data_IF_864643038616
#
_entry.id   IF_864643038616
#
_cell.length_a   1.000
_cell.length_b   1.000
_cell.length_c   1.000
_cell.angle_alpha   90.00
_cell.angle_beta   90.00
_cell.angle_gamma   90.00
#
_symmetry.space_group_name_H-M   'P 1'
#
loop_
_entity.id
_entity.type
_entity.pdbx_description
1 polymer ?
#
# COMPACT_ATOMS: atom_id res chain seq x y z
N UNK A 1 -13.67 16.93 -3.09
CA UNK A 1 -12.73 16.32 -2.24
C UNK A 1 -11.90 15.53 -3.71
N UNK A 2 -10.80 15.79 -3.17
CA UNK A 2 -9.91 15.37 -4.57
C UNK A 2 -9.19 13.99 -3.60
N UNK A 3 -9.38 13.59 -2.50
CA UNK A 3 -8.60 12.45 -2.34
C UNK A 3 -9.84 11.79 -1.83
N UNK A 4 -10.16 10.53 -1.84
CA UNK A 4 -11.05 9.44 -1.34
C UNK A 4 -9.89 9.50 0.50
N UNK A 5 -10.65 9.18 1.11
CA UNK A 5 -10.15 8.80 2.96
C UNK A 5 -8.82 8.06 2.26
N UNK A 6 -7.27 8.49 2.14
CA UNK A 6 -6.20 7.67 1.83
C UNK A 6 -5.74 7.18 3.21
N UNK A 7 -6.19 5.92 3.29
CA UNK A 7 -5.45 5.43 4.79
C UNK A 7 -4.08 5.28 4.88
N UNK A 8 -3.24 6.14 5.44
CA UNK A 8 -1.76 6.49 5.25
C UNK A 8 -1.44 5.12 6.29
N UNK A 9 -0.46 4.01 6.01
CA UNK A 9 0.28 3.14 6.92
C UNK A 9 1.48 2.73 6.55
N UNK A 10 2.22 2.37 8.01
CA UNK A 10 3.66 1.76 7.73
C UNK A 10 3.87 0.97 6.74
N UNK A 11 4.80 0.73 5.78
CA UNK A 11 5.13 -0.14 5.22
C UNK A 11 5.47 -1.38 6.08
N UNK A 12 5.24 -2.73 6.34
CA UNK A 12 6.04 -3.74 6.70
C UNK A 12 7.82 -3.96 6.79
N UNK A 13 8.16 -3.20 5.75
CA UNK A 13 9.81 -3.04 5.75
C UNK A 13 10.42 -1.93 7.00
N UNK A 14 9.39 -0.55 6.90
CA UNK A 14 9.81 0.57 7.77
C UNK A 14 9.85 -0.13 9.45
N UNK A 15 8.57 -1.10 8.84
CA UNK A 15 8.03 -1.39 10.94
C UNK A 15 8.94 -2.52 10.91
N UNK A 16 9.74 -3.23 10.63
CA UNK A 16 10.41 -4.60 11.05
C UNK A 16 12.12 -4.02 10.63
N UNK A 17 12.35 -3.10 10.02
CA UNK A 17 13.33 -1.72 10.28
C UNK A 17 13.32 -1.00 11.81
N UNK A 18 12.78 -0.18 11.93
CA UNK A 18 12.64 0.45 13.16
C UNK A 18 12.38 -0.57 14.28
N UNK A 19 11.30 -1.57 13.78
CA UNK A 19 12.16 -2.47 15.57
C UNK A 19 13.44 -3.36 15.58
N UNK A 20 13.98 -3.33 14.23
CA UNK A 20 15.11 -4.14 14.41
C UNK A 20 15.99 -3.11 14.90
N UNK A 21 16.22 -2.21 14.67
CA UNK A 21 17.25 -1.10 14.85
C UNK A 21 16.81 -1.27 16.50
N UNK A 22 15.83 -0.31 16.91
CA UNK A 22 15.86 -0.91 18.18
C UNK A 22 15.76 -1.55 19.48
N UNK A 23 15.21 -2.53 18.98
CA UNK A 23 15.74 -4.03 19.56
C UNK A 23 17.61 -4.40 19.74
N UNK A 24 17.75 -3.69 18.70
CA UNK A 24 19.67 -4.25 18.75
C UNK A 24 20.09 -2.73 19.42
N UNK A 25 19.90 -2.53 20.20
CA UNK A 25 20.26 -1.02 20.81
C UNK A 25 20.26 -1.62 22.49
N UNK A 26 21.35 -1.24 23.40
CA UNK A 26 21.24 -1.39 24.69
C UNK A 26 19.97 -0.97 25.25
N UNK A 27 19.54 -1.97 26.65
CA UNK A 27 18.55 -1.47 27.68
C UNK A 27 18.69 -0.02 28.23
N UNK A 28 17.46 0.85 27.93
CA UNK A 28 17.19 2.05 28.45
C UNK A 28 16.03 1.89 29.08
N UNK A 29 16.11 2.68 30.48
CA UNK A 29 14.93 2.79 30.98
C UNK A 29 13.22 3.18 30.41
N UNK A 30 12.53 2.38 30.07
CA UNK A 30 11.47 2.56 28.84
C UNK A 30 10.43 3.41 30.03
N UNK A 31 9.55 4.30 29.37
CA UNK A 31 8.42 4.72 30.52
C UNK A 31 7.34 3.86 29.97
N UNK A 32 7.21 2.66 31.07
CA UNK A 32 5.96 1.49 30.66
C UNK A 32 5.04 2.05 31.79
N UNK A 33 3.99 1.84 31.81
CA UNK A 33 3.10 1.52 32.70
C UNK A 33 2.18 0.54 32.99
N UNK A 34 2.85 -0.61 33.67
CA UNK A 34 2.02 -2.39 33.66
C UNK A 34 0.41 -1.55 33.81
N UNK A 35 0.28 -1.08 34.93
CA UNK A 35 -1.82 -1.54 35.43
C UNK A 35 -2.37 -0.63 33.94
N UNK A 36 -1.34 0.65 33.04
CA UNK A 36 -2.24 1.10 32.05
C UNK A 36 -2.19 -0.24 31.12
N UNK A 37 -1.32 -0.84 30.65
CA UNK A 37 -0.92 -2.14 30.04
C UNK A 37 -2.15 -2.93 30.27
N UNK A 38 -2.33 -3.18 31.49
CA UNK A 38 -3.41 -4.73 31.63
C UNK A 38 -4.66 -4.05 31.95
N UNK A 39 -5.34 -2.86 32.03
CA UNK A 39 -6.40 -2.02 31.88
C UNK A 39 -6.61 -2.21 30.15
N UNK A 40 -5.43 -2.11 29.14
CA UNK A 40 -6.06 -2.51 28.24
C UNK A 40 -6.49 -3.75 27.63
N UNK A 41 -5.28 -4.77 28.23
CA UNK A 41 -5.30 -6.01 27.70
C UNK A 41 -5.13 -7.18 29.22
N UNK A 42 -5.95 -7.20 29.34
CA UNK A 42 -6.24 -8.09 31.04
C UNK A 42 -5.25 -9.24 31.34
N UNK A 43 -4.88 -9.82 30.24
CA UNK A 43 -3.68 -11.15 30.52
C UNK A 43 -2.57 -10.59 30.83
N UNK A 44 -2.36 -9.45 30.93
CA UNK A 44 -0.97 -8.47 30.91
C UNK A 44 -0.37 -8.95 32.54
N UNK A 45 0.38 -9.32 32.84
CA UNK A 45 0.38 -9.37 34.41
C UNK A 45 1.87 -7.89 34.89
N UNK A 46 1.26 -7.48 36.26
CA UNK A 46 1.90 -5.89 36.60
C UNK A 46 3.44 -6.48 36.67
N UNK A 47 3.48 -7.63 37.53
CA UNK A 47 5.27 -7.80 37.77
C UNK A 47 6.25 -7.80 36.97
N UNK A 48 5.46 -8.14 35.52
CA UNK A 48 6.36 -8.43 34.11
C UNK A 48 6.63 -6.90 34.33
N UNK A 49 7.07 -5.82 35.02
CA UNK A 49 7.91 -4.95 34.37
C UNK A 49 9.10 -4.66 34.58
N UNK A 50 9.87 -3.82 33.20
CA UNK A 50 11.51 -3.95 33.50
C UNK A 50 11.58 -2.91 34.76
N UNK A 51 13.55 -3.65 34.78
CA UNK A 51 13.95 -3.30 36.06
C UNK A 51 14.34 -2.02 36.43
N UNK A 52 13.89 -1.53 37.09
CA UNK A 52 14.42 0.34 36.80
C UNK A 52 15.60 0.21 37.78
N UNK A 53 17.01 0.83 37.00
CA UNK A 53 18.67 0.86 37.64
C UNK A 53 18.93 -0.65 38.13
N UNK A 54 18.93 -1.55 36.70
CA UNK A 54 19.51 -2.68 36.63
C UNK A 54 21.43 -2.20 36.89
N UNK A 55 21.74 -2.80 37.14
CA UNK A 55 23.41 -2.34 37.67
C UNK A 55 24.20 -2.28 36.08
N UNK A 56 24.80 -1.61 35.92
CA UNK A 56 25.61 -0.70 34.81
C UNK A 56 26.57 -1.70 34.25
N UNK A 57 26.80 -2.98 34.67
CA UNK A 57 27.17 -4.41 34.13
C UNK A 57 26.57 -5.31 33.25
N UNK A 58 25.08 -4.95 33.77
CA UNK A 58 24.19 -6.10 32.72
C UNK A 58 23.61 -5.41 31.55
N UNK A 59 24.05 -4.18 31.10
CA UNK A 59 23.82 -3.43 29.71
C UNK A 59 24.10 -4.30 28.50
N UNK A 60 23.06 -5.31 28.69
CA UNK A 60 23.07 -6.19 27.52
C UNK A 60 21.99 -5.59 26.75
N UNK A 61 22.13 -6.02 25.35
CA UNK A 61 21.45 -5.77 24.30
C UNK A 61 19.59 -6.07 24.82
N UNK A 62 18.55 -5.36 24.27
CA UNK A 62 17.11 -5.27 24.34
C UNK A 62 17.60 -7.32 23.78
N UNK A 63 17.77 -7.30 23.07
CA UNK A 63 17.11 -8.53 23.28
C UNK A 63 18.77 -9.52 22.02
N UNK A 64 18.86 -10.72 21.90
CA UNK A 64 19.51 -11.74 21.29
C UNK A 64 19.17 -11.80 19.42
N UNK A 65 20.13 -12.12 18.96
CA UNK A 65 19.80 -11.82 17.68
C UNK A 65 18.36 -13.12 17.29
N UNK A 66 18.68 -13.57 17.63
CA UNK A 66 17.42 -14.89 17.59
C UNK A 66 16.09 -14.35 17.60
N UNK A 67 16.07 -13.73 19.16
CA UNK A 67 15.16 -13.17 19.98
C UNK A 67 14.54 -12.34 18.69
N UNK A 68 15.15 -11.31 18.02
CA UNK A 68 15.05 -10.47 17.49
C UNK A 68 14.46 -10.67 16.07
N UNK A 69 14.75 -11.83 15.56
CA UNK A 69 14.52 -12.47 14.46
C UNK A 69 12.91 -13.05 14.19
N UNK A 70 12.50 -13.85 15.69
CA UNK A 70 11.25 -14.10 16.23
C UNK A 70 10.57 -12.61 16.03
N UNK A 71 10.91 -11.84 16.86
CA UNK A 71 9.52 -10.90 17.16
C UNK A 71 9.26 -10.32 15.40
N UNK A 72 10.48 -10.20 14.91
CA UNK A 72 10.64 -9.41 13.27
C UNK A 72 9.23 -10.83 12.91
N UNK A 73 9.44 -11.87 12.89
CA UNK A 73 8.52 -12.65 12.36
C UNK A 73 6.98 -12.59 12.85
N UNK A 74 6.88 -12.44 14.25
CA UNK A 74 5.57 -12.70 14.99
C UNK A 74 4.38 -10.89 14.09
N UNK A 75 5.86 -10.45 14.31
CA UNK A 75 5.20 -9.02 13.69
C UNK A 75 4.74 -8.48 12.28
N UNK A 76 5.82 -9.02 11.58
CA UNK A 76 5.37 -9.78 10.34
C UNK A 76 3.75 -10.61 10.35
N UNK A 77 3.60 -11.46 10.42
CA UNK A 77 2.81 -12.40 11.23
C UNK A 77 0.99 -11.22 11.09
N UNK A 78 1.16 -10.14 12.16
CA UNK A 78 0.24 -10.06 13.04
C UNK A 78 0.18 -8.75 11.79
N UNK A 79 1.01 -8.01 10.84
CA UNK A 79 0.85 -7.18 10.13
C UNK A 79 -0.01 -7.08 8.90
N UNK A 80 -0.33 -8.49 8.72
CA UNK A 80 -0.80 -8.94 7.38
C UNK A 80 -2.41 -9.62 7.65
N UNK A 81 -2.46 -9.89 9.35
CA UNK A 81 -4.38 -10.03 9.67
C UNK A 81 -5.11 -9.09 9.41
N UNK A 82 -6.20 -9.59 9.24
CA UNK A 82 -7.57 -8.53 8.44
C UNK A 82 -8.50 -9.26 8.41
N UNK A 83 -10.04 -9.09 9.22
CA UNK A 83 -11.09 -9.30 9.40
C UNK A 83 -11.66 -10.21 8.42
N UNK A 84 -10.81 -9.68 7.09
CA UNK A 84 -11.42 -10.01 5.94
C UNK A 84 -10.64 -10.58 5.01
N UNK A 85 -9.78 -11.71 5.49
CA UNK A 85 -8.89 -12.40 4.98
C UNK A 85 -8.76 -13.90 6.51
N UNK A 86 -9.26 -14.89 6.16
CA UNK A 86 -9.02 -15.99 7.02
C UNK A 86 -7.66 -16.10 7.23
N UNK A 87 -7.97 -16.61 8.55
CA UNK A 87 -6.71 -17.33 8.86
C UNK A 87 -6.47 -19.10 9.16
N UNK A 88 -5.74 -20.08 7.88
CA UNK A 88 -6.88 -21.33 8.14
C UNK A 88 -7.99 -21.30 7.75
N UNK A 89 -9.03 -21.44 8.28
CA UNK A 89 -10.62 -22.00 7.88
C UNK A 89 -10.85 -20.79 8.82
N UNK A 90 -10.85 -19.98 9.83
CA UNK A 90 -11.57 -18.79 10.68
C UNK A 90 -11.05 -17.43 10.11
N UNK A 91 -12.44 -16.84 10.64
CA UNK A 91 -12.38 -15.30 10.06
C UNK A 91 -12.44 -14.66 11.61
N UNK A 92 -12.05 -13.31 12.20
CA UNK A 92 -12.08 -12.96 13.79
C UNK A 92 -12.31 -11.60 13.22
N UNK A 93 -12.41 -10.74 14.16
CA UNK A 93 -12.96 -9.49 14.01
C UNK A 93 -11.50 -8.98 14.16
N UNK A 94 -11.41 -7.31 13.63
CA UNK A 94 -10.40 -6.61 13.64
C UNK A 94 -9.41 -6.53 15.16
N UNK A 95 -10.51 -6.49 16.27
CA UNK A 95 -10.53 -6.42 17.85
C UNK A 95 -9.92 -7.48 18.20
N UNK A 96 -10.56 -8.52 17.95
CA UNK A 96 -10.08 -10.22 18.58
C UNK A 96 -8.40 -9.94 17.62
N UNK A 97 -8.23 -10.22 16.67
CA UNK A 97 -6.82 -9.88 15.43
C UNK A 97 -6.22 -9.40 16.61
N UNK A 98 -6.19 -8.06 16.81
CA UNK A 98 -5.40 -7.43 17.82
C UNK A 98 -5.22 -7.62 18.73
N UNK A 99 -6.21 -8.22 19.79
CA UNK A 99 -6.30 -8.62 21.27
C UNK A 99 -5.13 -10.08 21.31
N UNK A 100 -5.28 -11.21 20.14
CA UNK A 100 -4.74 -12.33 20.06
C UNK A 100 -2.95 -11.93 19.23
N UNK A 101 -2.93 -11.26 18.59
CA UNK A 101 -1.37 -10.98 18.09
C UNK A 101 -0.54 -9.82 19.35
N UNK A 102 -1.46 -9.04 19.91
CA UNK A 102 -0.74 -8.45 21.44
C UNK A 102 -0.23 -9.64 22.41
N UNK A 103 -1.52 -10.49 22.82
CA UNK A 103 -0.97 -11.78 23.48
C UNK A 103 0.07 -12.74 22.92
N UNK A 104 0.14 -12.99 21.71
CA UNK A 104 0.95 -13.63 21.22
C UNK A 104 2.62 -13.25 21.29
N UNK A 105 2.69 -11.61 20.98
CA UNK A 105 3.88 -11.54 21.56
C UNK A 105 4.23 -11.05 23.01
N UNK A 106 3.42 -10.79 23.66
CA UNK A 106 3.80 -10.78 25.31
C UNK A 106 4.11 -12.09 25.78
N UNK A 107 3.31 -13.22 25.72
CA UNK A 107 3.66 -14.68 25.97
C UNK A 107 4.74 -14.73 25.61
N UNK A 108 5.50 -14.31 24.33
CA UNK A 108 6.67 -14.91 24.08
C UNK A 108 7.66 -13.83 24.79
N UNK A 109 7.37 -12.54 24.87
CA UNK A 109 8.50 -11.97 25.90
C UNK A 109 8.36 -12.39 27.10
N UNK A 110 7.26 -13.03 27.96
CA UNK A 110 7.31 -13.43 29.38
C UNK A 110 8.01 -14.93 29.09
N UNK A 111 7.90 -15.56 28.45
CA UNK A 111 8.64 -16.92 28.50
C UNK A 111 10.11 -16.89 27.76
N UNK A 112 10.64 -15.78 27.85
CA UNK A 112 11.81 -15.26 27.24
C UNK A 112 12.72 -14.03 28.50
N UNK A 113 11.99 -13.76 29.36
CA UNK A 113 11.84 -13.09 30.38
C UNK A 113 12.33 -11.74 29.60
N UNK A 114 12.13 -11.15 28.42
CA UNK A 114 12.27 -9.88 27.82
C UNK A 114 11.56 -8.62 28.27
N UNK A 115 11.61 -8.40 29.25
CA UNK A 115 10.72 -7.15 29.83
C UNK A 115 10.99 -5.89 29.61
N UNK A 116 11.93 -5.16 29.18
CA UNK A 116 12.38 -4.57 28.38
C UNK A 116 12.17 -4.13 27.03
N UNK A 117 12.03 -4.82 26.39
CA UNK A 117 11.80 -5.28 24.89
C UNK A 117 10.11 -5.54 24.88
N UNK A 118 9.24 -5.90 25.47
CA UNK A 118 7.88 -6.16 26.16
C UNK A 118 7.32 -4.68 26.22
N UNK A 119 7.96 -3.88 27.24
CA UNK A 119 7.71 -2.37 27.05
C UNK A 119 8.38 -1.39 26.00
N UNK A 120 9.32 -1.69 25.46
CA UNK A 120 9.01 -0.56 23.94
C UNK A 120 7.80 -1.26 23.02
N UNK A 121 8.38 -2.79 23.03
CA UNK A 121 6.70 -3.08 22.09
C UNK A 121 5.66 -2.89 22.32
N UNK A 122 5.04 -3.06 23.66
CA UNK A 122 3.83 -2.42 24.21
C UNK A 122 3.49 -0.67 23.30
N UNK A 123 4.56 -0.15 24.76
CA UNK A 123 4.34 1.65 24.08
C UNK A 123 4.43 2.34 22.75
N UNK A 124 5.04 1.45 21.80
CA UNK A 124 5.52 1.81 20.27
C UNK A 124 4.59 1.27 19.47
N UNK A 125 3.90 0.25 19.82
CA UNK A 125 3.31 -0.95 18.69
C UNK A 125 2.01 -1.29 19.00
N UNK A 126 1.81 -1.78 20.46
CA UNK A 126 0.99 -3.12 20.75
C UNK A 126 -0.41 -2.24 21.32
N UNK A 127 -0.19 -0.91 21.33
CA UNK A 127 -1.22 -0.07 22.39
C UNK A 127 -2.67 0.20 20.73
N UNK A 128 -3.59 0.09 21.35
CA UNK A 128 -4.67 0.78 20.48
C UNK A 128 -4.16 1.72 19.69
N UNK A 129 -3.65 3.00 19.94
CA UNK A 129 -3.68 3.85 18.97
C UNK A 129 -2.48 3.88 17.81
N UNK A 130 -1.42 3.43 18.34
CA UNK A 130 0.14 2.53 17.59
C UNK A 130 -0.41 1.15 16.69
N UNK A 131 -0.73 0.66 17.10
CA UNK A 131 -1.31 -0.53 16.33
C UNK A 131 -2.14 -0.42 15.01
N UNK A 132 -3.09 0.57 15.14
CA UNK A 132 -3.78 1.31 13.84
C UNK A 132 -2.59 1.51 12.79
N UNK A 133 -1.94 2.09 13.53
CA UNK A 133 -0.76 3.26 12.21
C UNK A 133 -0.18 1.76 11.36
N UNK A 134 -0.27 0.69 11.62
CA UNK A 134 0.89 -0.43 11.12
C UNK A 134 0.32 -1.89 10.65
N UNK A 135 -0.84 -2.21 11.37
CA UNK A 135 -1.40 -3.71 11.42
C UNK A 135 -2.55 -3.24 10.06
N UNK A 136 -2.75 -4.19 9.42
CA UNK A 136 -3.76 -4.48 8.66
C UNK A 136 -5.00 -4.33 9.06
N UNK A 137 -5.49 -5.03 10.35
CA UNK A 137 -6.52 -5.32 11.26
C UNK A 137 -6.64 -3.63 11.68
N UNK A 138 -5.90 -2.87 11.81
CA UNK A 138 -5.89 -1.49 12.21
C UNK A 138 -7.35 -0.59 11.63
N UNK A 139 -7.75 -1.00 10.56
CA UNK A 139 -8.67 -0.58 9.27
C UNK A 139 -9.89 -1.49 9.09
N UNK A 140 -11.33 -0.87 9.47
CA UNK A 140 -12.61 -1.64 9.09
C UNK A 140 -12.64 -1.79 8.15
N UNK A 141 -13.36 -2.77 7.55
CA UNK A 141 -14.06 -2.70 6.19
C UNK A 141 -13.23 -2.56 4.79
N UNK A 142 -12.07 -2.56 5.47
CA UNK A 142 -11.26 -2.56 3.60
C UNK A 142 -9.87 -2.86 4.00
N UNK A 143 -8.91 -3.07 3.16
CA UNK A 143 -7.58 -3.64 2.68
C UNK A 143 -7.05 -2.32 2.15
N UNK A 144 -6.06 -1.31 2.82
CA UNK A 144 -5.23 -0.83 1.68
C UNK A 144 -4.80 -1.40 0.47
N UNK A 145 -4.76 -1.26 -0.59
CA UNK A 145 -4.19 -1.27 -2.29
C UNK A 145 -2.53 -1.05 -1.80
N UNK A 146 -2.26 0.07 -1.36
CA UNK A 146 -0.69 0.26 -1.31
C UNK A 146 -0.38 0.64 -0.03
N UNK A 147 1.16 0.70 -0.11
CA UNK A 147 2.44 0.98 0.69
C UNK A 147 2.50 2.42 0.72
N UNK A 148 1.74 3.17 1.38
CA UNK A 148 1.26 4.71 0.97
C UNK A 148 2.82 5.46 1.47
N UNK A 149 3.36 4.98 2.17
CA UNK A 149 4.71 5.64 2.40
C UNK A 149 5.66 5.22 1.35
N UNK A 150 5.88 3.95 1.12
CA UNK A 150 6.94 3.76 0.11
C UNK A 150 6.76 4.55 -1.47
N UNK A 151 5.08 5.04 -2.04
CA UNK A 151 5.08 5.26 -2.88
C UNK A 151 5.25 6.86 -2.64
N UNK A 152 4.66 7.39 -1.54
CA UNK A 152 4.84 9.02 -0.97
C UNK A 152 6.51 9.08 -1.22
N UNK A 153 7.23 8.39 -0.57
CA UNK A 153 9.17 8.41 -0.74
C UNK A 153 9.64 8.22 -2.05
N UNK A 154 8.63 6.63 -2.78
CA UNK A 154 9.36 6.88 -4.27
C UNK A 154 9.38 8.08 -4.84
N UNK A 155 8.06 9.13 -5.01
CA UNK A 155 7.30 10.14 -5.25
C UNK A 155 8.52 11.19 -5.48
N UNK A 156 8.62 11.26 -3.92
CA UNK A 156 9.55 12.67 -3.86
C UNK A 156 11.27 12.08 -4.29
N UNK A 157 11.89 10.53 -4.16
CA UNK A 157 13.03 10.43 -4.68
C UNK A 157 13.61 10.74 -6.17
N UNK A 158 11.90 10.25 -6.26
CA UNK A 158 12.10 11.22 -8.36
C UNK A 158 12.37 12.53 -8.38
N UNK A 159 11.14 13.03 -7.79
CA UNK A 159 11.34 14.56 -7.88
C UNK A 159 12.48 15.20 -7.85
N UNK A 160 13.21 15.14 -6.50
CA UNK A 160 14.48 15.00 -6.27
C UNK A 160 15.44 14.85 -7.19
N UNK A 161 15.59 13.56 -7.87
CA UNK A 161 16.64 13.19 -8.46
C UNK A 161 16.90 13.76 -10.00
N UNK A 162 15.29 14.20 -10.27
CA UNK A 162 15.26 14.34 -11.82
C UNK A 162 15.02 15.73 -11.81
N UNK A 163 14.53 16.65 -10.74
CA UNK A 163 14.38 18.00 -11.31
C UNK A 163 14.66 18.89 -10.09
N UNK A 164 14.83 18.71 -9.11
CA UNK A 164 15.54 19.70 -7.96
C UNK A 164 16.52 19.11 -7.80
N UNK A 165 17.74 18.57 -8.36
CA UNK A 165 19.19 17.92 -8.03
C UNK A 165 20.03 19.15 -7.79
N UNK A 166 19.80 20.27 -8.29
CA UNK A 166 20.75 21.23 -8.02
C UNK A 166 20.46 22.39 -7.42
N UNK A 167 18.95 21.81 -7.04
CA UNK A 167 18.00 22.84 -5.34
C UNK A 167 18.20 22.61 -3.94
N UNK A 168 19.53 23.01 -3.14
CA UNK A 168 19.50 22.81 -2.10
C UNK A 168 17.60 23.54 -1.50
N UNK A 169 17.00 23.07 -0.80
CA UNK A 169 15.66 23.67 -0.57
C UNK A 169 14.78 24.71 -1.17
N UNK A 170 14.46 24.03 -2.33
CA UNK A 170 14.23 24.49 -3.45
C UNK A 170 12.68 25.25 -2.73
N UNK A 171 12.37 26.36 -3.46
CA UNK A 171 10.89 26.86 -3.34
C UNK A 171 9.91 26.46 -3.52
N UNK A 172 8.73 26.89 -2.44
CA UNK A 172 7.52 26.08 -2.89
C UNK A 172 6.88 26.73 -4.52
N UNK A 173 6.75 27.41 -4.76
CA UNK A 173 6.49 27.77 -6.05
C UNK A 173 7.38 27.32 -7.55
N UNK A 174 9.01 27.21 -7.31
CA UNK A 174 9.06 26.62 -8.07
C UNK A 174 9.32 24.77 -8.13
N UNK A 175 8.91 24.15 -6.71
CA UNK A 175 8.22 23.11 -7.03
C UNK A 175 6.99 22.75 -7.35
N UNK A 176 5.95 23.78 -7.23
CA UNK A 176 4.97 23.60 -7.66
C UNK A 176 5.04 23.43 -9.13
N UNK A 177 5.93 24.47 -10.00
CA UNK A 177 6.03 24.77 -11.53
C UNK A 177 6.24 23.15 -11.67
N UNK A 178 7.49 22.76 -10.73
CA UNK A 178 8.28 21.29 -11.79
C UNK A 178 7.37 20.35 -11.74
N UNK A 179 6.29 19.98 -10.97
CA UNK A 179 5.11 19.24 -10.70
C UNK A 179 3.58 19.11 -11.65
N UNK A 180 3.53 20.36 -11.94
CA UNK A 180 2.53 20.60 -12.43
C UNK A 180 2.85 20.78 -14.36
N UNK A 181 4.22 21.03 -14.62
CA UNK A 181 5.00 21.32 -15.81
C UNK A 181 5.80 20.05 -16.03
N UNK A 182 6.24 19.40 -15.19
CA UNK A 182 6.91 18.60 -16.17
C UNK A 182 6.52 17.15 -15.10
N UNK A 183 6.22 16.89 -14.61
CA UNK A 183 5.99 15.42 -13.64
C UNK A 183 4.83 15.06 -13.91
N UNK A 184 3.81 15.95 -13.88
CA UNK A 184 2.43 15.77 -14.41
C UNK A 184 2.15 15.11 -15.70
N UNK A 185 2.61 16.02 -16.75
CA UNK A 185 2.70 15.30 -17.65
C UNK A 185 3.17 14.15 -18.43
N UNK A 186 4.37 13.99 -17.90
CA UNK A 186 5.27 12.94 -17.34
C UNK A 186 4.47 11.32 -17.40
N UNK A 187 3.66 11.81 -15.95
CA UNK A 187 2.81 10.68 -15.81
C UNK A 187 1.27 10.79 -16.27
N UNK A 188 0.77 11.55 -16.83
CA UNK A 188 -0.40 11.71 -17.74
C UNK A 188 -0.35 10.70 -18.80
N UNK A 189 1.10 10.63 -19.92
CA UNK A 189 1.43 9.81 -20.80
C UNK A 189 1.63 8.56 -20.86
N UNK A 190 2.42 8.14 -18.91
CA UNK A 190 2.38 6.95 -18.45
C UNK A 190 0.97 6.17 -18.37
N UNK A 191 0.51 7.25 -17.72
CA UNK A 191 -0.94 6.71 -17.46
C UNK A 191 -1.97 6.20 -18.96
N UNK A 192 -1.89 7.06 -19.89
CA UNK A 192 -2.82 6.67 -21.39
C UNK A 192 -2.42 5.55 -21.72
N UNK A 193 -1.00 5.51 -22.09
CA UNK A 193 -0.29 4.38 -22.39
C UNK A 193 -0.53 3.28 -21.90
N UNK A 194 -0.45 3.20 -20.68
CA UNK A 194 -0.73 1.76 -20.06
C UNK A 194 -1.76 1.20 -19.49
N UNK A 195 -2.60 2.35 -19.32
CA UNK A 195 -3.53 2.00 -18.73
C UNK A 195 -4.89 2.27 -19.23
N UNK A 196 -5.38 3.24 -19.80
CA UNK A 196 -6.15 3.39 -21.51
C UNK A 196 -6.33 2.86 -22.89
N UNK A 197 -5.20 2.59 -23.03
CA UNK A 197 -4.48 2.74 -24.42
C UNK A 197 -3.73 0.63 -24.43
N UNK A 198 -3.46 0.56 -23.24
CA UNK A 198 -2.45 -0.70 -22.66
C UNK A 198 -1.50 -1.12 -24.16
N UNK A 199 -0.74 -0.07 -24.03
CA UNK A 199 0.29 -0.50 -25.15
C UNK A 199 1.55 -0.71 -24.48
N UNK A 200 0.95 -0.68 -23.26
CA UNK A 200 2.87 -1.30 -22.40
C UNK A 200 1.94 -1.94 -21.32
N UNK A 201 2.15 -3.14 -20.82
CA UNK A 201 1.77 -3.92 -19.63
C UNK A 201 2.60 -3.28 -18.69
N UNK A 202 1.60 -2.63 -17.45
CA UNK A 202 2.09 -2.51 -16.11
C UNK A 202 2.51 -3.33 -15.50
N UNK A 203 3.35 -2.88 -14.27
CA UNK A 203 4.37 -3.47 -13.77
C UNK A 203 3.92 -4.46 -12.95
N UNK A 204 2.40 -3.77 -12.34
CA UNK A 204 1.80 -4.98 -11.58
C UNK A 204 0.94 -5.84 -12.22
N UNK A 205 0.95 -5.86 -13.45
CA UNK A 205 0.49 -7.00 -14.26
C UNK A 205 1.11 -8.04 -14.80
N UNK A 206 2.40 -7.66 -15.18
CA UNK A 206 3.60 -8.55 -15.10
C UNK A 206 3.89 -9.47 -14.12
N UNK A 207 4.22 -8.90 -13.07
CA UNK A 207 4.26 -9.68 -11.72
C UNK A 207 3.53 -10.63 -11.74
N UNK A 208 1.88 -10.09 -11.53
CA UNK A 208 0.97 -10.84 -11.26
C UNK A 208 1.29 -12.13 -12.03
N UNK A 209 1.21 -11.92 -13.60
CA UNK A 209 1.27 -12.85 -14.29
C UNK A 209 2.37 -13.83 -14.38
N UNK A 210 3.27 -13.27 -13.61
CA UNK A 210 4.72 -14.06 -13.55
C UNK A 210 4.60 -15.39 -11.93
N UNK A 211 3.91 -14.56 -10.88
CA UNK A 211 3.40 -15.18 -10.16
C UNK A 211 2.11 -16.50 -9.84
N UNK A 212 1.36 -15.68 -10.85
CA UNK A 212 -0.11 -16.55 -11.56
C UNK A 212 0.80 -17.94 -12.41
N UNK A 213 1.32 -17.69 -13.23
CA UNK A 213 2.22 -19.03 -13.67
C UNK A 213 3.26 -19.66 -12.86
N UNK A 214 4.09 -19.28 -12.19
CA UNK A 214 4.46 -20.22 -10.77
C UNK A 214 3.32 -20.81 -10.02
N UNK A 215 2.76 -19.97 -9.18
CA UNK A 215 0.81 -20.68 -8.66
C UNK A 215 0.84 -21.80 -9.31
N UNK A 216 0.22 -21.96 -10.69
CA UNK A 216 0.11 -22.25 -11.19
C UNK A 216 0.39 -24.07 -11.56
N UNK A 217 1.91 -23.85 -11.59
CA UNK A 217 2.81 -24.93 -11.56
C UNK A 217 3.08 -25.37 -10.40
N UNK A 218 2.70 -24.95 -9.13
CA UNK A 218 2.99 -25.55 -8.12
C UNK A 218 1.81 -26.29 -7.75
N UNK A 219 1.91 -27.91 -6.80
CA UNK A 219 1.20 -28.40 -6.56
C UNK A 219 0.51 -28.06 -4.84
N UNK A 220 -0.60 -28.50 -4.89
CA UNK A 220 -1.74 -27.97 -3.14
C UNK A 220 -1.24 -29.95 -2.67
N UNK A 221 -0.93 -28.97 -1.28
CA UNK A 221 -0.83 -29.85 -0.28
C UNK A 221 -2.73 -30.05 -0.04
N UNK A 222 -2.65 -31.05 0.49
CA UNK A 222 -3.49 -31.93 0.96
C UNK A 222 -4.30 -31.19 2.17
N UNK A 223 -3.93 -29.97 2.48
CA UNK A 223 -4.70 -29.14 3.86
C UNK A 223 -5.60 -28.53 2.73
N UNK A 224 -6.81 -28.79 3.78
CA UNK A 224 -7.97 -27.43 3.42
C UNK A 224 -7.85 -26.50 4.18
N UNK A 225 -7.93 -24.84 3.16
CA UNK A 225 -7.77 -23.98 3.40
C UNK A 225 -9.24 -23.00 3.53
N UNK A 226 -9.99 -22.05 3.65
CA UNK A 226 -10.79 -21.38 3.35
C UNK A 226 -10.58 -20.46 2.28
N UNK A 227 -11.15 -20.64 1.30
CA UNK A 227 -10.50 -20.53 0.04
C UNK A 227 -11.92 -20.12 -0.78
N UNK A 228 -12.56 -19.11 -1.40
CA UNK A 228 -13.31 -18.78 -1.74
C UNK A 228 -13.28 -17.46 -2.77
N UNK A 229 -13.56 -17.90 -4.39
CA UNK A 229 -13.53 -17.24 -5.41
C UNK A 229 -14.34 -15.96 -5.68
N UNK A 230 -15.44 -15.77 -4.84
CA UNK A 230 -16.25 -15.07 -5.09
C UNK A 230 -16.12 -13.94 -4.52
N UNK A 231 -15.27 -13.91 -2.80
CA UNK A 231 -14.55 -13.01 -2.28
C UNK A 231 -13.02 -12.43 -2.20
N UNK A 232 -12.76 -13.69 -3.46
CA UNK A 232 -11.05 -13.59 -3.84
C UNK A 232 -10.12 -13.86 -2.32
N UNK A 233 -10.13 -14.42 -1.50
CA UNK A 233 -9.62 -14.98 -0.27
C UNK A 233 -8.87 -16.49 -0.25
N UNK A 234 -8.02 -16.79 0.70
CA UNK A 234 -7.56 -17.84 0.83
C UNK A 234 -6.89 -17.73 2.20
N UNK A 235 -7.18 -19.20 3.23
CA UNK A 235 -6.65 -18.76 4.75
C UNK A 235 -5.26 -19.25 4.98
N UNK A 236 -4.58 -19.62 3.64
CA UNK A 236 -3.46 -19.77 3.69
C UNK A 236 -2.21 -18.92 3.54
N UNK A 237 -1.14 -19.01 4.22
CA UNK A 237 -0.16 -18.47 4.59
C UNK A 237 0.31 -17.64 3.71
N UNK A 238 0.32 -18.52 2.82
CA UNK A 238 0.74 -17.59 1.24
C UNK A 238 0.12 -16.30 0.52
N UNK A 239 -1.72 -16.49 0.96
CA UNK A 239 -2.52 -15.53 0.53
C UNK A 239 -1.92 -14.32 1.61
N UNK A 240 -1.93 -14.76 2.78
CA UNK A 240 -2.00 -14.03 3.74
C UNK A 240 -0.22 -12.71 4.09
N UNK A 241 0.45 -13.45 3.11
CA UNK A 241 2.07 -12.84 3.15
C UNK A 241 1.89 -11.93 1.29
N UNK A 242 0.96 -12.58 0.75
CA UNK A 242 1.21 -11.82 -0.70
C UNK A 242 0.52 -10.51 -0.99
N UNK A 243 1.40 -10.07 -1.70
CA UNK A 243 1.37 -8.39 -2.00
C UNK A 243 0.17 -8.35 -3.12
N UNK A 244 -0.02 -8.92 -3.51
CA UNK A 244 -1.09 -9.21 -5.18
C UNK A 244 -2.20 -10.13 -4.83
N UNK A 245 -2.55 -10.85 -3.42
CA UNK A 245 -3.68 -10.99 -2.83
C UNK A 245 -3.61 -12.29 -3.82
N UNK A 246 -2.82 -13.40 -3.68
CA UNK A 246 -2.69 -14.52 -4.74
C UNK A 246 -1.97 -15.50 -4.17
N UNK A 247 -2.59 -16.87 -4.12
CA UNK A 247 -1.77 -18.33 -3.63
C UNK A 247 -2.21 -19.28 -4.57
N UNK A 248 -1.40 -20.43 -4.58
CA UNK A 248 -1.55 -21.62 -5.83
C UNK A 248 -3.04 -22.10 -5.72
N UNK A 249 -3.59 -22.12 -4.15
CA UNK A 249 -4.89 -22.60 -3.60
C UNK A 249 -6.33 -21.72 -4.72
N UNK A 250 -6.05 -20.22 -4.59
CA UNK A 250 -6.92 -19.67 -5.36
C UNK A 250 -6.83 -19.59 -6.75
N UNK A 251 -5.48 -19.60 -7.80
CA UNK A 251 -5.25 -20.36 -9.01
C UNK A 251 -5.75 -21.12 -9.47
N UNK A 252 -5.34 -22.64 -8.89
CA UNK A 252 -6.59 -23.78 -8.96
C UNK A 252 -7.79 -23.75 -8.93
N UNK A 253 -8.27 -22.74 -8.01
CA UNK A 253 -9.69 -22.97 -7.68
C UNK A 253 -10.19 -22.39 -9.01
N UNK A 254 -9.65 -21.37 -9.32
CA UNK A 254 -9.99 -20.45 -10.33
C UNK A 254 -9.71 -21.63 -11.87
N UNK A 255 -8.78 -22.11 -12.11
CA UNK A 255 -8.80 -23.04 -13.41
C UNK A 255 -9.67 -23.83 -13.21
N UNK A 256 -9.99 -24.42 -11.96
CA UNK A 256 -11.22 -25.67 -12.00
C UNK A 256 -12.54 -25.30 -12.30
N UNK A 257 -12.54 -23.86 -11.84
CA UNK A 257 -14.00 -23.66 -12.10
C UNK A 257 -14.08 -22.84 -13.72
N UNK A 258 -13.18 -23.07 -14.75
CA UNK A 258 -13.48 -22.95 -16.04
C UNK A 258 -13.45 -21.50 -16.71
N UNK A 259 -12.93 -20.69 -15.57
CA UNK A 259 -12.72 -19.01 -16.22
C UNK A 259 -11.97 -18.82 -17.06
N UNK A 260 -11.94 -17.31 -17.28
CA UNK A 260 -10.91 -16.86 -18.04
C UNK A 260 -9.60 -17.13 -18.08
N UNK A 261 -8.60 -17.32 -19.51
CA UNK A 261 -7.76 -17.83 -19.47
C UNK A 261 -6.80 -16.16 -19.10
N UNK A 262 -5.87 -16.39 -18.09
CA UNK A 262 -5.46 -15.21 -17.74
C UNK A 262 -3.84 -15.41 -18.47
N UNK A 263 -4.17 -14.59 -19.24
CA UNK A 263 -2.85 -14.22 -20.72
C UNK A 263 -2.96 -12.79 -20.38
N UNK A 264 -1.71 -12.19 -20.36
CA UNK A 264 -1.33 -10.73 -20.78
C UNK A 264 -1.94 -10.03 -21.82
N UNK A 265 -2.56 -8.69 -21.30
CA UNK A 265 -2.94 -7.75 -22.15
C UNK A 265 -4.44 -8.55 -22.63
N UNK A 266 -4.66 -9.74 -22.24
CA UNK A 266 -6.02 -10.18 -22.84
C UNK A 266 -6.87 -10.45 -21.44
N UNK A 267 -6.23 -10.06 -20.45
CA UNK A 267 -7.06 -9.49 -19.20
C UNK A 267 -7.22 -8.41 -18.65
N UNK A 268 -8.04 -7.94 -17.78
CA UNK A 268 -7.81 -6.72 -17.19
C UNK A 268 -7.74 -7.36 -15.66
N UNK A 269 -6.51 -7.32 -15.04
CA UNK A 269 -6.60 -7.12 -13.15
C UNK A 269 -7.21 -5.85 -12.77
N UNK A 270 -8.62 -5.90 -12.53
CA UNK A 270 -8.96 -5.29 -11.11
C UNK A 270 -8.64 -5.53 -9.58
N UNK A 271 -7.91 -4.39 -9.08
CA UNK A 271 -7.92 -4.58 -7.20
C UNK A 271 -9.17 -3.66 -6.58
N UNK A 272 -9.47 -4.61 -5.70
CA UNK A 272 -10.24 -3.66 -4.49
C UNK A 272 -9.67 -3.45 -2.93
N UNK A 273 -10.00 -2.66 -2.65
CA UNK A 273 -10.01 -2.33 -0.95
C UNK A 273 -10.93 -3.54 -0.64
N UNK A 274 -12.30 -3.52 -0.92
CA UNK A 274 -12.95 -4.95 -0.46
C UNK A 274 -12.72 -5.83 -1.16
N UNK A 275 -13.20 -7.61 -0.59
CA UNK A 275 -13.99 -8.41 -1.61
C UNK A 275 -14.77 -7.98 -2.45
N UNK A 276 -14.62 -8.95 -3.98
CA UNK A 276 -13.26 -9.57 -4.05
C UNK A 276 -12.53 -8.69 -4.43
N UNK A 277 -10.95 -9.09 -3.89
CA UNK A 277 -9.84 -7.99 -3.63
C UNK A 277 -9.36 -8.17 -5.19
N UNK A 278 -9.41 -8.99 -5.90
CA UNK A 278 -9.19 -9.36 -7.31
C UNK A 278 -10.12 -9.32 -8.33
N UNK A 279 -10.52 -8.86 -9.08
CA UNK A 279 -11.52 -9.13 -10.24
C UNK A 279 -10.59 -9.31 -11.49
N UNK A 280 -10.77 -10.27 -12.59
CA UNK A 280 -10.09 -10.83 -13.67
C UNK A 280 -11.26 -10.10 -14.57
N UNK A 281 -11.27 -9.68 -15.53
CA UNK A 281 -11.91 -9.16 -16.43
C UNK A 281 -11.20 -9.31 -17.55
N UNK A 282 -12.25 -9.48 -18.90
CA UNK A 282 -11.84 -9.41 -20.47
C UNK A 282 -11.56 -8.53 -20.68
N UNK A 283 -10.37 -7.80 -21.72
CA UNK A 283 -10.19 -6.62 -21.81
C UNK A 283 -9.73 -6.24 -23.59
N UNK A 284 -10.13 -5.27 -23.82
CA UNK A 284 -10.42 -5.03 -25.40
C UNK A 284 -9.33 -3.57 -25.29
N UNK A 285 -8.88 -3.08 -26.48
CA UNK A 285 -8.80 -1.61 -26.44
C UNK A 285 -9.84 -0.72 -27.35
N UNK A 286 -10.16 0.38 -26.81
CA UNK A 286 -9.27 0.53 -25.16
C UNK A 286 -10.47 0.18 -24.20
N UNK A 287 -9.56 -0.44 -22.85
CA UNK A 287 -10.03 -1.04 -21.73
C UNK A 287 -11.85 0.13 -21.46
N UNK A 288 -12.68 -1.06 -21.13
CA UNK A 288 -13.78 -0.26 -20.67
C UNK A 288 -14.15 -0.06 -19.45
N UNK A 289 -13.14 -0.77 -18.99
CA UNK A 289 -13.05 -1.06 -16.90
C UNK A 289 -12.54 -0.29 -16.45
N UNK A 290 -11.71 1.11 -17.45
CA UNK A 290 -11.04 1.80 -16.51
C UNK A 290 -11.52 3.50 -16.30
N UNK A 291 -11.30 3.74 -14.78
CA UNK A 291 -11.81 4.84 -15.07
C UNK A 291 -11.11 6.21 -15.78
N UNK A 292 -10.16 5.97 -16.76
CA UNK A 292 -9.77 7.46 -17.50
C UNK A 292 -10.62 7.64 -18.61
N UNK A 293 -10.41 9.11 -18.81
CA UNK A 293 -11.24 9.17 -19.98
C UNK A 293 -10.91 8.53 -21.32
N UNK A 294 -12.21 8.15 -21.67
CA UNK A 294 -12.35 7.52 -23.23
C UNK A 294 -12.70 8.83 -24.56
N UNK A 295 -11.26 8.30 -25.30
CA UNK A 295 -11.56 9.14 -26.76
C UNK A 295 -12.84 9.36 -27.03
N UNK A 296 -13.99 8.67 -26.82
CA UNK A 296 -15.28 9.47 -27.17
C UNK A 296 -16.03 10.17 -26.35
N UNK A 297 -15.50 10.70 -25.41
CA UNK A 297 -16.40 11.78 -24.20
C UNK A 297 -15.76 13.18 -24.71
N UNK A 298 -15.19 13.27 -25.66
CA UNK A 298 -14.43 14.71 -26.38
C UNK A 298 -15.34 14.50 -28.01
N UNK A 299 -16.30 14.25 -27.78
CA UNK A 299 -16.98 15.08 -29.18
C UNK A 299 -17.55 16.03 -28.75
N UNK A 300 -16.98 16.75 -28.11
CA UNK A 300 -17.09 18.72 -28.14
C UNK A 300 -16.95 19.24 -29.33
N UNK A 301 -17.69 20.03 -30.57
CA UNK A 301 -17.56 20.68 -31.46
C UNK A 301 -16.56 21.84 -30.80
N UNK A 302 -15.48 21.45 -31.85
CA UNK A 302 -14.67 22.44 -31.28
C UNK A 302 -15.05 23.77 -31.55
N UNK A 303 -14.28 24.64 -30.82
CA UNK A 303 -15.24 26.33 -31.26
C UNK A 303 -14.90 26.79 -32.55
N UNK A 304 -15.83 27.01 -33.27
CA UNK A 304 -15.35 27.78 -34.82
C UNK A 304 -13.85 28.42 -34.81
N UNK A 305 -13.09 27.89 -35.81
CA UNK A 305 -11.94 28.47 -36.57
C UNK A 305 -11.87 30.09 -36.55
N UNK A 306 -11.24 30.71 -35.61
CA UNK A 306 -11.17 31.76 -35.89
C UNK A 306 -10.74 32.63 -37.57
N UNK A 307 -12.04 33.50 -37.95
CA UNK A 307 -11.98 33.85 -39.15
C UNK A 307 -10.72 34.17 -39.85
N UNK A 308 -10.03 34.13 -41.32
CA UNK A 308 -8.93 34.73 -41.50
C UNK A 308 -8.52 36.30 -41.55
N UNK A 309 -7.45 36.45 -40.55
CA UNK A 309 -6.96 37.78 -40.20
C UNK A 309 -6.96 38.62 -42.28
N UNK A 310 -7.41 39.87 -42.51
CA UNK A 310 -7.69 40.01 -43.66
C UNK A 310 -6.18 40.36 -43.93
N UNK A 311 -6.07 39.87 -45.67
CA UNK A 311 -4.78 40.72 -46.44
C UNK A 311 -4.73 42.22 -46.06
N UNK A 312 -3.54 42.77 -45.42
CA UNK A 312 -3.28 44.29 -45.28
C UNK A 312 -2.74 44.89 -46.70
N UNK A 313 -3.59 45.30 -47.99
CA UNK A 313 -3.14 45.75 -49.15
C UNK A 313 -3.08 46.95 -48.58
N UNK A 314 -1.86 47.74 -48.46
CA UNK A 314 -1.22 48.82 -48.39
C UNK A 314 -1.44 49.25 -50.20
N UNK A 315 -2.09 50.46 -50.52
CA UNK A 315 -2.00 51.33 -51.51
C UNK A 315 -2.59 52.57 -51.17
N UNK A 316 -1.52 53.56 -51.04
CA UNK A 316 -1.67 54.84 -51.10
C UNK A 316 -2.98 55.39 -52.00
N UNK A 317 -2.77 56.81 -51.83
CA UNK A 317 -3.29 58.03 -51.96
C UNK A 317 -5.18 58.62 -52.14
N UNK A 318 -5.13 59.81 -52.03
CA UNK A 318 -5.99 60.35 -52.34
C UNK A 318 -7.53 61.16 -51.52
N UNK A 319 -6.95 61.40 -50.55
CA UNK A 319 -7.91 62.71 -50.14
C UNK A 319 -8.68 63.46 -51.37
N UNK A 320 -9.95 62.75 -51.42
CA UNK A 320 -10.69 64.56 -51.71
C UNK A 320 -12.06 64.95 -50.74
N UNK A 321 -12.35 65.45 -50.18
CA UNK A 321 -13.94 65.89 -49.61
C UNK A 321 -14.73 66.46 -50.48
N UNK A 322 -16.06 66.13 -51.05
CA UNK A 322 -17.41 67.14 -51.36
C UNK A 322 -18.50 66.49 -50.68
N UNK A 323 -19.06 67.39 -50.32
CA UNK A 323 -20.40 67.78 -50.15
C UNK A 323 -21.11 67.51 -50.60
N UNK A 324 -22.71 67.38 -50.13
CA UNK A 324 -23.47 68.51 -50.59
C UNK A 324 -24.70 68.87 -49.84
N UNK A 325 -25.66 69.58 -50.11
CA UNK A 325 -26.61 70.68 -49.58
C UNK A 325 -27.45 70.03 -48.77
#
# INVERSE_FOLDING_TARGET
>A
ATWNPSVVRLCLWHLKRAVKTKLGQPKSDPVYNPFQAQHEFPFIRTDFAPVVNAPIRETGLLTTVEQRERILELMGSHYNRHALIPNGETFSSNTAIHQDSTRQMYEYCLEHNLRHAWAYLYRNWYTIIHYKRWAKSGVDNMIPIGKTTMLIEAHWKVMKRTHLYHYNRARLDLLTYVVLEHYYRKLKMKYQSTVVHRQKTALFEKTFIAEWHKADRAEVSGISYATNLNQWVCGCVAFLHSPLALCKHLVKAYQASNQLHVIARMVFIQRSQTPPFIRILPTIHPNPYHPGSHPQEELRPGPPLRRPRGVHSVNNDEEELTFPG
#
